data_IF_050756974896
#
_entry.id   IF_050756974896
#
_cell.length_a   1.000
_cell.length_b   1.000
_cell.length_c   1.000
_cell.angle_alpha   90.00
_cell.angle_beta   90.00
_cell.angle_gamma   90.00
#
_symmetry.space_group_name_H-M   'P 1'
#
loop_
_entity.id
_entity.type
_entity.pdbx_description
1 polymer ?
#
# COMPACT_ATOMS: atom_id res chain seq x y z
N UNK A 1 17.84 -14.27 3.44
CA UNK A 1 16.52 -13.33 3.74
C UNK A 1 16.62 -12.49 4.90
N UNK A 2 16.57 -10.97 4.45
CA UNK A 2 16.35 -9.98 5.55
C UNK A 2 15.40 -10.93 6.79
N UNK A 3 15.63 -10.24 7.56
CA UNK A 3 14.81 -10.46 8.85
C UNK A 3 13.36 -10.02 8.78
N UNK A 4 12.66 -10.48 9.49
CA UNK A 4 11.39 -9.92 9.16
C UNK A 4 10.97 -8.78 9.36
N UNK A 5 11.61 -7.77 10.33
CA UNK A 5 11.27 -6.24 10.79
C UNK A 5 11.96 -5.07 9.39
N UNK A 6 13.26 -5.73 8.68
CA UNK A 6 13.90 -5.32 7.84
C UNK A 6 13.16 -5.25 6.67
N UNK A 7 12.78 -6.70 6.66
CA UNK A 7 11.64 -7.07 5.63
C UNK A 7 10.68 -5.92 5.07
N UNK A 8 9.64 -5.61 6.96
CA UNK A 8 8.92 -4.81 7.33
C UNK A 8 8.54 -3.56 6.78
N UNK A 9 10.12 -2.95 6.76
CA UNK A 9 10.45 -1.85 7.06
C UNK A 9 10.63 -1.29 4.95
N UNK A 10 11.15 -2.23 4.84
CA UNK A 10 11.58 -1.95 2.49
C UNK A 10 9.68 -2.41 2.22
N UNK A 11 9.02 -2.99 2.73
CA UNK A 11 7.97 -3.51 2.23
C UNK A 11 7.46 -1.39 2.67
N UNK A 12 7.26 -1.18 3.78
CA UNK A 12 6.86 0.14 3.93
C UNK A 12 7.15 1.07 3.14
N UNK A 13 8.70 1.34 3.15
CA UNK A 13 9.67 2.12 2.55
C UNK A 13 8.83 2.16 1.10
N UNK A 14 8.84 1.12 0.23
CA UNK A 14 8.37 0.99 -0.75
C UNK A 14 7.03 1.32 -1.24
N UNK A 15 5.95 1.11 -0.59
CA UNK A 15 4.27 1.41 -0.42
C UNK A 15 4.08 3.34 0.05
N UNK A 16 5.67 3.62 0.40
CA UNK A 16 5.43 5.50 0.66
C UNK A 16 6.26 5.94 -0.99
N UNK A 17 6.68 5.05 -1.39
CA UNK A 17 7.64 5.94 -2.43
C UNK A 17 6.66 5.97 -3.40
N UNK A 18 6.01 4.41 -3.63
CA UNK A 18 5.51 4.30 -5.24
C UNK A 18 3.82 5.18 -4.89
N UNK A 19 3.52 5.80 -3.85
CA UNK A 19 2.65 6.54 -3.18
C UNK A 19 1.25 5.35 -2.85
N UNK A 20 0.46 5.78 -1.73
CA UNK A 20 -0.62 4.86 -0.93
C UNK A 20 -1.86 4.69 -2.24
N UNK A 21 -2.20 5.55 -3.07
CA UNK A 21 -3.03 5.95 -3.96
C UNK A 21 -2.63 6.24 -5.27
N UNK A 22 -3.62 6.62 -6.10
CA UNK A 22 -3.58 7.58 -7.83
C UNK A 22 -4.48 8.26 -7.66
N UNK A 23 -4.51 9.51 -8.33
CA UNK A 23 -5.50 10.36 -8.66
C UNK A 23 -6.24 9.60 -9.94
N UNK A 24 -7.80 9.84 -9.51
CA UNK A 24 -8.67 8.96 -10.77
C UNK A 24 -9.96 10.36 -10.65
N UNK A 25 -10.66 9.72 -11.90
CA UNK A 25 -11.92 10.54 -12.34
C UNK A 25 -12.51 11.54 -10.98
N UNK A 26 -12.81 10.28 -10.30
CA UNK A 26 -14.08 10.98 -8.98
C UNK A 26 -13.12 10.67 -7.69
N UNK A 27 -11.55 10.99 -7.77
CA UNK A 27 -11.10 10.89 -5.87
C UNK A 27 -10.00 9.64 -6.45
N UNK A 28 -9.07 9.46 -5.29
CA UNK A 28 -8.49 8.36 -5.37
C UNK A 28 -8.57 7.34 -5.51
N UNK A 29 -7.77 6.37 -6.11
CA UNK A 29 -8.09 5.25 -6.62
C UNK A 29 -6.94 4.36 -6.07
N UNK A 30 -7.05 2.77 -5.80
CA UNK A 30 -5.69 2.20 -5.08
C UNK A 30 -4.92 2.08 -6.47
N UNK A 31 -3.69 1.58 -6.20
CA UNK A 31 -2.52 1.14 -7.25
C UNK A 31 -2.83 0.00 -8.13
N UNK A 32 -2.94 0.27 -9.07
CA UNK A 32 -2.95 -1.00 -9.71
C UNK A 32 -1.66 -2.06 -9.99
N UNK A 33 -1.75 -3.07 -10.65
CA UNK A 33 -1.27 -4.14 -10.52
C UNK A 33 -0.38 -3.52 -11.85
N UNK A 34 -0.70 -2.77 -13.15
CA UNK A 34 0.62 -2.03 -13.68
C UNK A 34 1.28 -1.28 -13.06
N UNK A 35 0.97 -0.23 -12.10
CA UNK A 35 1.71 0.52 -11.67
C UNK A 35 3.00 0.21 -10.99
N UNK A 36 2.57 -1.02 -9.50
CA UNK A 36 3.04 -1.74 -9.05
C UNK A 36 4.29 -2.56 -9.29
N UNK A 37 3.83 -3.13 -10.57
CA UNK A 37 4.96 -3.82 -11.42
C UNK A 37 6.04 -2.67 -12.23
N UNK A 38 5.92 -1.39 -13.03
CA UNK A 38 6.29 -0.76 -13.40
C UNK A 38 7.20 -0.37 -11.77
N UNK A 39 6.90 -0.15 -11.12
CA UNK A 39 7.43 0.75 -10.14
C UNK A 39 8.87 -0.86 -9.88
N UNK A 40 8.36 -1.85 -9.38
CA UNK A 40 8.75 -3.20 -9.15
C UNK A 40 10.02 -3.30 -9.67
N UNK A 41 9.44 -2.82 -11.25
CA UNK A 41 10.88 -3.41 -12.07
C UNK A 41 11.99 -2.55 -12.26
N UNK A 42 11.68 -1.38 -11.70
CA UNK A 42 13.35 -0.27 -11.16
C UNK A 42 13.21 -0.32 -9.76
N UNK A 43 12.80 -1.38 -8.60
CA UNK A 43 13.06 -1.82 -7.52
C UNK A 43 13.71 -3.12 -7.04
N UNK A 44 15.32 -3.06 -7.14
CA UNK A 44 15.85 -4.19 -7.00
C UNK A 44 15.72 -5.08 -6.05
N UNK A 45 15.04 -4.20 -4.73
CA UNK A 45 14.70 -4.58 -3.14
C UNK A 45 13.56 -5.56 -3.44
N UNK A 46 12.71 -5.48 -4.59
CA UNK A 46 11.05 -6.02 -4.55
C UNK A 46 11.47 -7.36 -5.56
N UNK A 47 12.09 -8.38 -4.92
CA UNK A 47 12.65 -9.69 -5.20
C UNK A 47 11.33 -10.70 -5.76
N UNK A 48 10.40 -10.48 -5.14
CA UNK A 48 9.59 -11.67 -5.17
C UNK A 48 8.09 -11.36 -6.08
N UNK A 49 6.85 -12.11 -6.44
CA UNK A 49 5.63 -11.90 -7.20
C UNK A 49 4.78 -11.23 -5.85
N UNK A 50 4.97 -12.20 -4.50
CA UNK A 50 4.08 -11.42 -3.96
C UNK A 50 3.93 -10.65 -3.20
N UNK A 51 5.13 -9.55 -2.76
CA UNK A 51 5.57 -8.14 -2.77
C UNK A 51 5.07 -7.58 -3.27
N UNK A 52 4.91 -7.49 -5.08
CA UNK A 52 3.84 -6.69 -5.59
C UNK A 52 2.56 -7.33 -4.96
N UNK A 53 2.30 -8.30 -5.28
CA UNK A 53 0.21 -8.24 -4.61
C UNK A 53 0.46 -7.41 -3.51
N UNK A 54 1.39 -7.63 -2.50
CA UNK A 54 1.06 -6.67 -0.90
C UNK A 54 0.72 -5.18 -0.62
N UNK A 55 1.97 -4.80 -2.01
CA UNK A 55 1.89 -3.32 -2.08
C UNK A 55 0.00 -2.66 -3.03
N UNK A 56 -0.12 -3.39 -3.56
CA UNK A 56 -1.75 -3.43 -4.06
C UNK A 56 -2.53 -3.49 -2.71
N UNK A 57 -2.56 -4.59 -2.36
CA UNK A 57 -3.17 -4.97 -1.28
C UNK A 57 -3.54 -3.73 0.02
N UNK A 58 -1.96 -3.10 0.48
CA UNK A 58 -1.85 -2.05 1.35
C UNK A 58 -2.69 -0.75 0.49
N UNK A 59 -2.51 -0.54 -0.84
CA UNK A 59 -3.20 0.39 -0.82
C UNK A 59 -4.87 0.64 -1.26
N UNK A 60 -4.86 -0.61 -1.44
CA UNK A 60 -6.13 -1.00 -1.41
C UNK A 60 -7.18 -0.69 0.32
N UNK A 61 -5.98 -1.41 1.50
CA UNK A 61 -6.85 -1.43 2.86
C UNK A 61 -6.31 0.58 3.09
N UNK A 62 -5.59 0.57 2.64
CA UNK A 62 -4.96 2.04 2.89
C UNK A 62 -6.02 3.11 2.91
N UNK A 63 -6.56 2.84 1.35
CA UNK A 63 -8.01 4.13 0.60
C UNK A 63 -9.28 3.42 1.39
N UNK A 64 -9.49 2.17 1.89
CA UNK A 64 -10.73 1.58 2.18
C UNK A 64 -10.74 1.95 3.97
N UNK A 65 -9.85 2.21 4.69
CA UNK A 65 -10.12 2.82 6.38
C UNK A 65 -9.97 4.40 5.83
N UNK A 66 -9.09 4.85 5.11
CA UNK A 66 -9.29 6.32 4.79
C UNK A 66 -10.41 7.07 4.47
N UNK A 67 -11.23 6.48 3.55
CA UNK A 67 -12.59 6.43 3.01
C UNK A 67 -13.67 5.85 4.46
N UNK A 68 -13.21 5.17 5.07
CA UNK A 68 -14.10 5.09 6.99
C UNK A 68 -13.95 6.10 7.69
N UNK A 69 -12.36 6.73 7.57
CA UNK A 69 -11.76 7.67 8.44
C UNK A 69 -12.63 9.11 8.16
N UNK A 70 -13.30 9.70 7.04
CA UNK A 70 -13.73 10.45 6.48
C UNK A 70 -15.10 10.81 7.62
N UNK A 71 -15.93 9.91 7.99
CA UNK A 71 -16.73 9.84 9.16
C UNK A 71 -16.16 10.04 10.67
N UNK A 72 -16.37 11.07 10.58
CA UNK A 72 -16.03 12.05 12.01
C UNK A 72 -16.80 10.77 13.42
N UNK A 73 -17.87 9.74 13.55
CA UNK A 73 -17.98 8.80 13.81
C UNK A 73 -17.97 7.33 13.86
N UNK A 74 -16.57 7.46 12.77
CA UNK A 74 -15.59 6.19 12.85
C UNK A 74 -14.81 5.67 13.99
N UNK A 75 -14.79 4.66 14.60
CA UNK A 75 -14.37 3.75 15.58
C UNK A 75 -12.56 4.04 14.86
N UNK A 76 -11.32 4.57 15.32
CA UNK A 76 -10.17 4.77 15.08
C UNK A 76 -9.56 2.99 14.60
N UNK A 77 -8.94 2.41 13.79
CA UNK A 77 -8.74 1.67 13.57
C UNK A 77 -7.73 0.37 14.14
N UNK A 78 -7.32 1.22 15.33
CA UNK A 78 -6.29 0.49 16.45
C UNK A 78 -6.98 0.33 17.22
N UNK A 79 -8.38 0.49 17.58
CA UNK A 79 -9.75 0.61 18.84
C UNK A 79 -10.46 -0.57 17.96
N UNK A 80 -10.33 -1.28 17.10
CA UNK A 80 -11.53 -2.08 16.34
C UNK A 80 -11.10 -3.48 16.67
N UNK A 81 -9.82 -4.13 17.41
CA UNK A 81 -8.68 -5.26 17.65
C UNK A 81 -9.38 -5.80 18.44
#
# INVERSE_FOLDING_TARGET
MPDLSDYQEMLWRAFLEVGPTLPGAMGEVPLSWAEVDAYARHSPELTEPWEVQLLVHMSQQYLAEKVKGADVFTVPPIERV
#
